data_IF_100492767821
#
_entry.id   IF_100492767821
#
_cell.length_a   1.000
_cell.length_b   1.000
_cell.length_c   1.000
_cell.angle_alpha   90.00
_cell.angle_beta   90.00
_cell.angle_gamma   90.00
#
_symmetry.space_group_name_H-M   'P 1'
#
loop_
_entity.id
_entity.type
_entity.pdbx_description
1 polymer ?
#
# COMPACT_ATOMS: atom_id res chain seq x y z
N UNK A 1 -0.53 14.21 4.59
CA UNK A 1 0.47 13.81 4.01
C UNK A 1 0.27 13.24 2.81
N UNK A 2 0.60 13.35 1.48
CA UNK A 2 0.76 12.53 0.09
C UNK A 2 1.32 11.61 0.52
N UNK A 3 0.30 10.21 0.46
CA UNK A 3 0.83 8.91 0.43
C UNK A 3 2.17 8.85 -0.56
N UNK A 4 3.25 8.69 -0.10
CA UNK A 4 4.24 8.62 -1.29
C UNK A 4 4.67 7.36 -1.65
N UNK A 5 5.09 6.85 -3.43
CA UNK A 5 5.72 5.84 -3.18
C UNK A 5 6.73 5.17 -2.44
N UNK A 6 6.99 3.60 -2.03
CA UNK A 6 7.48 3.48 -1.09
C UNK A 6 8.21 2.06 -2.08
N UNK A 7 9.44 2.67 -2.66
CA UNK A 7 10.63 1.74 -3.32
C UNK A 7 11.55 1.00 -2.66
N UNK A 8 12.17 2.10 -1.26
CA UNK A 8 12.78 1.57 -0.76
C UNK A 8 14.17 2.32 -1.81
N UNK A 9 15.58 2.07 -0.82
CA UNK A 9 17.24 2.30 -1.31
C UNK A 9 17.93 0.90 -2.30
N UNK A 10 17.12 0.01 -2.13
CA UNK A 10 18.06 -1.75 -2.07
C UNK A 10 16.74 -1.82 -3.17
N UNK A 11 17.49 -3.01 -4.46
CA UNK A 11 16.61 -4.08 -5.42
C UNK A 11 15.59 -4.59 -4.31
N UNK A 12 14.13 -4.54 -4.79
CA UNK A 12 13.15 -4.69 -4.13
C UNK A 12 13.05 -6.28 -4.51
N UNK A 13 12.73 -7.54 -3.53
CA UNK A 13 12.27 -8.62 -3.80
C UNK A 13 10.49 -9.23 -3.63
N UNK A 14 9.74 -8.31 -3.58
CA UNK A 14 8.97 -7.61 -3.60
C UNK A 14 7.48 -6.40 -3.89
N UNK A 15 7.38 -6.17 -4.68
CA UNK A 15 6.41 -4.64 -4.90
C UNK A 15 5.15 -5.15 -5.15
N UNK A 16 4.13 -4.48 -4.20
CA UNK A 16 2.90 -4.57 -3.71
C UNK A 16 2.52 -3.43 -4.57
N UNK A 17 1.83 -3.78 -5.38
CA UNK A 17 1.06 -2.79 -6.54
C UNK A 17 -0.62 -2.65 -6.01
N UNK A 18 -1.24 -1.20 -5.43
CA UNK A 18 -2.98 -1.04 -4.87
C UNK A 18 -2.82 -0.59 -6.68
N UNK A 19 -4.58 -1.40 -7.00
CA UNK A 19 -5.28 -0.22 -7.76
C UNK A 19 -5.18 0.87 -7.59
N UNK A 20 -5.71 1.52 -7.02
CA UNK A 20 -5.89 3.16 -6.16
C UNK A 20 -6.14 3.17 -4.98
N UNK A 21 -5.36 4.55 -4.07
CA UNK A 21 -5.30 4.22 -2.99
C UNK A 21 -6.92 5.31 -2.63
N UNK A 22 -7.15 4.42 -1.64
CA UNK A 22 -8.40 4.82 -0.28
C UNK A 22 -8.44 6.18 -0.40
N UNK A 23 -9.21 7.70 0.15
CA UNK A 23 -9.14 8.71 0.53
C UNK A 23 -8.59 8.48 1.79
N UNK A 24 -8.70 7.93 2.85
CA UNK A 24 -7.66 7.25 4.27
C UNK A 24 -6.34 7.05 4.20
N UNK A 25 -6.03 6.28 3.06
CA UNK A 25 -4.87 5.62 2.80
C UNK A 25 -3.77 6.51 1.96
N UNK A 26 -4.68 7.76 1.58
CA UNK A 26 -4.12 9.27 0.93
C UNK A 26 -3.97 10.25 1.95
N UNK A 27 -4.86 10.22 2.88
CA UNK A 27 -4.32 11.46 4.03
C UNK A 27 -4.12 10.78 5.24
N UNK A 28 -3.52 9.55 5.62
CA UNK A 28 -2.68 8.95 6.48
C UNK A 28 -1.27 9.07 6.07
N UNK A 29 -1.05 8.55 4.57
CA UNK A 29 -0.02 8.50 4.13
C UNK A 29 0.49 7.22 4.25
N UNK A 30 -0.48 6.19 4.58
CA UNK A 30 -0.36 4.32 4.71
C UNK A 30 -1.00 3.73 3.84
N UNK A 31 -0.08 3.05 3.58
CA UNK A 31 -0.59 1.83 2.45
C UNK A 31 -1.84 1.08 3.05
N UNK A 32 -2.82 0.82 2.04
CA UNK A 32 -3.92 -0.09 2.81
C UNK A 32 -4.34 0.51 4.14
N UNK A 33 -4.53 1.53 5.16
CA UNK A 33 -4.67 1.79 6.52
C UNK A 33 -6.31 1.94 6.47
N UNK A 34 -6.46 2.18 5.40
CA UNK A 34 -8.67 1.68 5.77
C UNK A 34 -8.76 0.57 6.40
N UNK A 35 -9.15 0.98 7.54
CA UNK A 35 -10.23 -0.03 8.71
C UNK A 35 -10.77 -0.95 8.17
N UNK A 36 -11.44 -0.88 7.27
CA UNK A 36 -11.56 -2.03 6.21
C UNK A 36 -11.20 -3.16 5.06
N UNK A 37 -10.06 -2.33 5.20
CA UNK A 37 -9.15 -3.25 4.00
C UNK A 37 -8.56 -4.45 4.84
N UNK A 38 -8.59 -5.75 4.58
CA UNK A 38 -8.00 -7.01 4.91
C UNK A 38 -6.26 -7.00 4.97
N UNK A 39 -5.68 -6.27 3.64
CA UNK A 39 -4.40 -6.21 3.98
C UNK A 39 -3.21 -6.52 4.64
N UNK A 40 -3.62 -6.28 5.54
CA UNK A 40 -2.48 -5.94 6.91
C UNK A 40 -2.66 -7.60 7.47
N UNK A 41 -3.91 -7.26 7.76
CA UNK A 41 -4.20 -8.81 8.24
C UNK A 41 -3.71 -10.01 7.48
N UNK A 42 -3.98 -10.26 6.27
CA UNK A 42 -4.03 -11.39 5.01
C UNK A 42 -1.97 -11.34 5.13
N UNK A 43 -1.53 -10.40 4.54
CA UNK A 43 0.02 -10.30 4.93
C UNK A 43 1.15 -10.54 5.77
N UNK A 44 0.20 -10.75 6.89
CA UNK A 44 1.14 -11.23 8.22
C UNK A 44 0.56 -12.74 8.16
N UNK A 45 -1.20 -13.10 8.31
CA UNK A 45 -1.25 -14.39 8.16
C UNK A 45 -1.12 -15.29 6.95
N UNK A 46 -0.66 -14.64 5.67
CA UNK A 46 0.35 -15.42 4.73
C UNK A 46 1.32 -16.26 5.00
N UNK A 47 2.42 -15.66 5.98
CA UNK A 47 3.62 -15.92 6.41
C UNK A 47 4.74 -14.99 5.10
N UNK A 48 4.04 -14.41 4.14
CA UNK A 48 5.47 -13.55 2.93
C UNK A 48 6.02 -12.25 4.23
N UNK A 49 5.59 -12.32 5.74
CA UNK A 49 6.38 -11.20 6.75
C UNK A 49 6.73 -12.02 7.68
N UNK A 50 7.79 -11.68 8.04
CA UNK A 50 8.49 -12.43 9.29
C UNK A 50 8.16 -11.56 10.39
N UNK A 51 7.21 -10.95 10.84
CA UNK A 51 6.71 -10.30 11.87
C UNK A 51 5.44 -9.72 11.27
N UNK A 52 4.41 -9.42 13.15
CA UNK A 52 3.14 -9.15 12.51
C UNK A 52 3.53 -7.33 12.48
N UNK A 53 2.74 -6.96 11.10
CA UNK A 53 2.82 -5.43 10.66
C UNK A 53 2.14 -4.99 10.58
N UNK A 54 1.38 -4.06 10.85
CA UNK A 54 -0.06 -2.75 10.51
C UNK A 54 0.90 -1.94 9.64
N UNK A 55 -0.48 -1.00 9.44
CA UNK A 55 -0.61 0.24 8.33
C UNK A 55 0.97 0.97 8.59
N UNK A 56 1.13 1.65 9.80
CA UNK A 56 1.99 2.05 9.94
C UNK A 56 3.79 1.60 10.10
N UNK A 57 3.35 0.70 9.76
CA UNK A 57 5.08 0.30 9.68
C UNK A 57 5.47 -0.19 8.48
N UNK A 58 4.39 0.32 7.52
CA UNK A 58 4.54 0.46 6.24
C UNK A 58 6.52 0.68 5.32
N UNK A 59 6.66 1.95 5.61
CA UNK A 59 7.77 2.38 5.38
C UNK A 59 9.14 1.63 6.19
N UNK A 60 8.69 1.12 7.30
CA UNK A 60 9.82 -0.45 7.82
C UNK A 60 10.28 -1.20 6.80
N UNK A 61 9.15 -1.55 6.20
CA UNK A 61 9.04 -2.35 4.87
C UNK A 61 10.18 -2.26 3.77
N UNK A 62 10.27 -1.31 3.64
CA UNK A 62 10.94 -0.56 2.74
C UNK A 62 12.68 -1.18 2.81
N UNK A 63 12.78 -1.09 3.92
CA UNK A 63 14.27 -1.71 4.82
C UNK A 63 14.30 -3.20 4.46
N UNK A 64 13.16 -3.89 4.13
CA UNK A 64 13.05 -4.98 4.49
C UNK A 64 12.74 -5.96 2.80
N UNK A 65 13.12 -4.37 1.80
CA UNK A 65 12.94 -5.16 0.32
C UNK A 65 12.00 -5.00 0.06
N UNK A 66 10.39 -4.58 0.35
CA UNK A 66 9.43 -4.73 -0.05
C UNK A 66 8.74 -3.32 -0.18
N UNK A 67 8.08 -3.10 -1.84
CA UNK A 67 7.66 -1.49 -1.77
C UNK A 67 6.68 -1.64 -2.07
N UNK A 68 5.39 -0.60 -2.20
CA UNK A 68 4.56 -0.14 -2.68
C UNK A 68 4.23 1.02 -3.34
N UNK A 69 3.31 0.96 -4.51
CA UNK A 69 2.80 2.00 -5.30
C UNK A 69 1.28 1.20 -5.64
N UNK A 70 0.42 2.23 -6.46
CA UNK A 70 -0.54 2.40 -7.09
C UNK A 70 -0.59 2.25 -8.49
N UNK A 71 -1.38 1.26 -8.73
CA UNK A 71 -1.19 1.73 -10.61
C UNK A 71 -1.88 3.03 -11.18
N UNK A 72 -3.09 3.66 -10.11
CA UNK A 72 -3.60 4.64 -10.19
C UNK A 72 -3.04 5.56 -8.98
N UNK A 73 -2.38 6.61 -8.79
CA UNK A 73 -2.32 7.90 -8.28
C UNK A 73 -3.10 8.34 -7.90
N UNK A 74 -4.42 8.64 -7.90
CA UNK A 74 -5.45 9.58 -7.80
C UNK A 74 -6.55 8.42 -6.43
N UNK A 75 -6.65 9.40 -5.55
CA UNK A 75 -7.39 8.79 -4.50
C UNK A 75 -9.00 9.03 -4.38
N UNK A 76 -9.61 7.58 -4.71
CA UNK A 76 -11.08 7.11 -3.77
C UNK A 76 -11.52 5.92 -3.28
N UNK A 77 -11.95 6.33 -2.78
CA UNK A 77 -12.72 5.14 -1.83
C UNK A 77 -13.82 4.32 -2.14
N UNK A 78 -14.32 4.29 -3.48
CA UNK A 78 -14.80 3.48 -4.31
C UNK A 78 -14.13 2.84 -5.73
N UNK A 79 -13.30 1.97 -5.67
CA UNK A 79 -12.59 1.88 -7.16
C UNK A 79 -13.19 1.39 -8.32
N UNK A 80 -14.81 1.30 -8.50
CA UNK A 80 -15.72 0.82 -9.69
C UNK A 80 -15.61 2.41 -9.87
N UNK A 81 -15.38 3.85 -9.92
CA UNK A 81 -15.80 5.26 -10.34
C UNK A 81 -14.22 5.59 -10.96
N UNK A 82 -13.25 4.49 -10.76
CA UNK A 82 -12.03 4.51 -11.62
C UNK A 82 -12.05 3.81 -12.86
N UNK A 83 -12.08 4.35 -14.06
CA UNK A 83 -11.81 4.41 -15.03
C UNK A 83 -10.85 4.37 -15.78
N UNK A 84 -10.73 3.44 -17.37
CA UNK A 84 -9.51 3.55 -17.95
C UNK A 84 -8.75 4.96 -18.56
N UNK A 85 -9.77 6.00 -17.90
CA UNK A 85 -9.23 6.81 -18.43
C UNK A 85 -8.17 7.92 -17.71
N UNK A 86 -7.67 6.65 -16.49
CA UNK A 86 -6.84 7.70 -15.30
C UNK A 86 -5.58 6.93 -16.04
N UNK A 87 -5.45 6.08 -17.06
CA UNK A 87 -4.36 5.25 -17.93
C UNK A 87 -3.68 6.68 -18.38
#
# INVERSE_FOLDING_TARGET
MVLAEKYGDLPLRLLLVGHNPSEHSWESGHYFSQPSNNFWKLITESGLLEADVEANDDSMLEKMQIGFTDVIRVPNSNSSVISRAYF
#
